data_IF_116509735558
#
_entry.id   IF_116509735558
#
_cell.length_a   1.000
_cell.length_b   1.000
_cell.length_c   1.000
_cell.angle_alpha   90.00
_cell.angle_beta   90.00
_cell.angle_gamma   90.00
#
_symmetry.space_group_name_H-M   'P 1'
#
loop_
_entity.id
_entity.type
_entity.pdbx_description
1 polymer ?
#
# COMPACT_ATOMS: atom_id res chain seq x y z
N UNK A 1 14.68 -6.21 -1.24
CA UNK A 1 13.51 -6.25 -0.92
C UNK A 1 13.36 -7.10 0.52
N UNK A 2 13.32 -6.56 1.55
CA UNK A 2 13.62 -6.91 2.78
C UNK A 2 13.01 -7.94 3.87
N UNK A 3 12.77 -8.86 3.18
CA UNK A 3 11.92 -9.96 3.69
C UNK A 3 12.07 -10.87 4.90
N UNK A 4 11.34 -11.43 5.66
CA UNK A 4 11.79 -11.80 6.56
C UNK A 4 12.82 -12.54 6.92
N UNK A 5 13.61 -13.09 6.03
CA UNK A 5 15.13 -14.04 6.06
C UNK A 5 16.36 -12.30 6.41
N UNK A 6 16.03 -11.42 5.47
CA UNK A 6 17.07 -10.50 5.69
C UNK A 6 16.80 -9.67 6.63
N UNK A 7 15.51 -9.17 7.68
CA UNK A 7 15.19 -9.01 8.94
C UNK A 7 15.87 -9.62 9.71
N UNK A 8 16.09 -11.27 9.58
CA UNK A 8 16.84 -12.23 10.77
C UNK A 8 18.13 -11.92 10.81
N UNK A 9 18.47 -11.74 9.44
CA UNK A 9 19.81 -11.72 9.39
C UNK A 9 20.22 -9.89 9.67
N UNK A 10 19.75 -9.55 10.09
CA UNK A 10 19.76 -7.73 10.63
C UNK A 10 19.68 -7.92 12.08
N UNK A 11 19.96 -9.78 12.64
CA UNK A 11 19.46 -9.74 14.16
C UNK A 11 18.67 -9.11 14.81
N UNK A 12 17.23 -8.81 13.76
CA UNK A 12 16.33 -9.15 14.39
C UNK A 12 15.59 -10.40 14.68
N UNK A 13 14.84 -10.50 15.53
CA UNK A 13 13.95 -11.85 15.77
C UNK A 13 12.81 -12.03 16.35
N UNK A 14 12.36 -12.81 16.05
CA UNK A 14 10.52 -12.89 16.92
C UNK A 14 9.48 -12.19 16.08
N UNK A 15 9.06 -11.80 16.93
CA UNK A 15 7.78 -10.47 16.33
C UNK A 15 8.43 -9.18 15.55
N UNK A 16 9.91 -9.11 16.40
CA UNK A 16 10.18 -7.82 15.38
C UNK A 16 10.80 -7.75 14.01
N UNK A 17 11.25 -9.56 14.30
CA UNK A 17 11.31 -9.69 12.48
C UNK A 17 10.41 -9.91 11.80
N UNK A 18 9.21 -10.53 12.48
CA UNK A 18 7.83 -10.50 11.09
C UNK A 18 7.18 -9.28 11.06
N UNK A 19 7.25 -8.14 11.55
CA UNK A 19 6.83 -6.72 11.77
C UNK A 19 7.76 -5.97 10.71
N UNK A 20 8.98 -5.95 10.77
CA UNK A 20 9.97 -5.60 9.74
C UNK A 20 9.58 -6.33 8.76
N UNK A 21 9.28 -7.60 8.61
CA UNK A 21 9.11 -8.08 7.03
C UNK A 21 7.48 -7.61 6.69
N UNK A 22 6.95 -7.87 7.41
CA UNK A 22 5.50 -7.46 7.07
C UNK A 22 5.63 -5.75 6.70
N UNK A 23 6.26 -5.21 6.76
CA UNK A 23 6.06 -3.86 6.66
C UNK A 23 6.77 -2.93 5.09
N UNK A 24 7.50 -3.88 4.86
CA UNK A 24 8.36 -4.16 3.92
C UNK A 24 7.50 -4.70 2.77
N UNK A 25 6.70 -5.74 3.15
CA UNK A 25 5.65 -6.41 2.21
C UNK A 25 4.75 -6.24 1.58
N UNK A 26 4.27 -5.09 2.63
CA UNK A 26 3.16 -4.10 2.54
C UNK A 26 3.50 -2.92 1.80
N UNK A 27 4.76 -2.52 1.94
CA UNK A 27 5.20 -1.29 1.20
C UNK A 27 5.77 -1.60 -0.25
N UNK A 28 6.14 -3.09 -0.51
CA UNK A 28 6.27 -3.54 -1.81
C UNK A 28 4.83 -3.91 -2.78
N UNK A 29 3.73 -3.96 -1.99
CA UNK A 29 2.49 -4.19 -2.30
C UNK A 29 1.95 -3.18 -2.97
N UNK A 30 2.02 -2.30 -1.99
CA UNK A 30 1.48 -0.85 -2.42
C UNK A 30 2.40 -0.21 -3.87
N UNK A 31 3.85 -0.52 -4.17
CA UNK A 31 4.19 0.28 -4.50
C UNK A 31 4.12 -0.20 -6.20
N UNK A 32 4.03 -2.35 -6.04
CA UNK A 32 3.69 -2.44 -7.03
C UNK A 32 2.08 -2.70 -8.06
N UNK A 33 1.55 -2.24 -6.76
CA UNK A 33 0.03 -2.02 -7.57
C UNK A 33 -0.43 -0.87 -7.68
N UNK A 34 0.83 0.27 -7.21
CA UNK A 34 0.41 1.37 -7.89
C UNK A 34 1.01 1.98 -9.39
N UNK A 35 1.92 0.56 -10.04
CA UNK A 35 2.92 0.62 -10.94
C UNK A 35 1.57 0.10 -11.90
N UNK A 36 0.89 -0.75 -11.03
CA UNK A 36 0.27 -1.72 -12.03
C UNK A 36 -1.31 -0.90 -12.86
N UNK A 37 -1.32 -0.05 -11.82
CA UNK A 37 -2.71 1.45 -12.15
C UNK A 37 -2.10 2.27 -12.80
N UNK A 38 -0.84 2.82 -12.91
CA UNK A 38 -0.57 3.39 -13.52
C UNK A 38 -0.02 3.11 -15.29
N UNK A 39 0.60 1.73 -15.22
CA UNK A 39 1.07 1.45 -16.13
C UNK A 39 -0.94 0.68 -17.28
N UNK A 40 -1.85 1.00 -16.42
CA UNK A 40 -3.34 0.45 -16.56
C UNK A 40 -3.99 1.85 -17.30
N UNK A 41 -3.62 2.82 -16.52
CA UNK A 41 -4.33 4.00 -17.39
C UNK A 41 -3.35 4.31 -18.41
N UNK A 42 -2.18 4.36 -18.66
CA UNK A 42 -1.35 4.43 -20.23
C UNK A 42 -1.62 3.71 -21.19
N UNK A 43 -3.20 2.75 -20.58
CA UNK A 43 -3.22 1.37 -21.75
C UNK A 43 -4.84 1.92 -22.20
N UNK A 44 -4.86 2.25 -21.10
CA UNK A 44 -6.73 2.96 -21.40
C UNK A 44 -7.12 4.51 -21.01
N UNK A 45 -6.31 5.30 -21.06
CA UNK A 45 -6.39 6.86 -21.16
C UNK A 45 -4.90 7.74 -21.73
N UNK A 46 -5.32 9.16 -21.74
CA UNK A 46 -4.36 9.99 -21.94
C UNK A 46 -2.72 9.54 -21.18
N UNK A 47 -2.08 10.09 -21.09
CA UNK A 47 -0.77 10.34 -20.44
C UNK A 47 -0.65 11.51 -19.59
N UNK A 48 -1.40 12.71 -19.63
CA UNK A 48 -1.98 13.24 -18.48
C UNK A 48 -2.46 12.74 -17.69
N UNK A 49 -3.62 11.70 -17.94
CA UNK A 49 -4.42 11.56 -16.88
C UNK A 49 -3.05 10.24 -16.34
N UNK A 50 -2.63 9.35 -16.68
CA UNK A 50 -1.55 8.60 -16.44
C UNK A 50 -0.74 9.35 -15.23
N UNK A 51 -0.07 10.49 -15.82
CA UNK A 51 0.14 11.83 -14.58
C UNK A 51 -0.03 11.51 -13.90
N UNK A 52 -1.47 12.55 -14.16
CA UNK A 52 -2.17 12.78 -12.88
C UNK A 52 -2.70 11.44 -11.75
N UNK A 53 -2.72 10.31 -12.75
CA UNK A 53 -3.17 9.27 -11.37
C UNK A 53 -1.62 8.79 -10.53
N UNK A 54 -0.39 9.12 -11.54
CA UNK A 54 1.00 8.96 -10.58
C UNK A 54 0.70 9.87 -9.49
N UNK A 55 0.84 11.07 -9.46
CA UNK A 55 0.78 12.00 -8.72
C UNK A 55 0.03 11.89 -7.56
N UNK A 56 -1.24 11.28 -7.65
CA UNK A 56 -1.96 11.00 -6.80
C UNK A 56 -2.09 10.20 -5.79
N UNK A 57 -1.65 8.81 -6.34
CA UNK A 57 -0.78 7.62 -5.64
C UNK A 57 0.42 7.88 -4.89
N UNK A 58 1.10 8.61 -5.51
CA UNK A 58 2.18 9.19 -4.53
C UNK A 58 1.69 9.50 -3.55
N UNK A 59 1.48 10.89 -3.91
CA UNK A 59 0.72 11.37 -2.34
C UNK A 59 -0.16 10.53 -1.47
N UNK A 60 -0.96 9.99 -1.97
CA UNK A 60 -2.10 8.82 -1.14
C UNK A 60 -0.78 7.80 -0.13
N UNK A 61 0.28 7.93 -0.81
CA UNK A 61 1.16 6.53 -0.41
C UNK A 61 1.91 7.55 0.72
N UNK A 62 2.41 8.80 0.71
CA UNK A 62 3.08 9.26 1.91
C UNK A 62 1.91 9.00 3.01
N UNK A 63 0.85 9.21 3.00
CA UNK A 63 -0.79 8.85 4.25
C UNK A 63 -0.67 7.85 4.88
N UNK A 64 -0.34 6.88 4.17
CA UNK A 64 -0.71 5.19 4.88
C UNK A 64 0.48 5.30 5.71
N UNK A 65 0.01 4.27 6.99
CA UNK A 65 0.12 3.67 8.67
C UNK A 65 0.78 2.65 7.79
N UNK A 66 1.36 2.26 6.80
CA UNK A 66 2.33 1.05 6.64
C UNK A 66 2.37 0.52 8.05
N UNK A 67 3.14 1.07 9.42
CA UNK A 67 3.65 -0.28 10.73
C UNK A 67 2.27 -0.60 10.92
N UNK A 68 0.94 0.44 10.83
CA UNK A 68 -0.49 0.25 11.28
C UNK A 68 -0.95 -1.16 10.62
N UNK A 69 -0.61 -0.98 9.30
CA UNK A 69 -1.07 -2.09 8.24
C UNK A 69 -0.40 -2.95 8.43
N UNK A 70 0.68 -3.19 8.87
CA UNK A 70 1.74 -4.37 9.06
C UNK A 70 1.33 -5.26 10.15
N UNK A 71 0.74 -4.49 11.37
CA UNK A 71 0.23 -4.72 12.22
C UNK A 71 -1.01 -5.56 12.67
N UNK A 72 -2.00 -4.97 11.58
CA UNK A 72 -3.16 -5.68 11.21
C UNK A 72 -2.70 -7.24 10.45
N UNK A 73 -2.17 -7.08 9.72
CA UNK A 73 -1.49 -8.46 8.85
C UNK A 73 -1.38 -9.68 9.83
N UNK A 74 -0.31 -9.02 10.76
CA UNK A 74 0.45 -10.01 11.75
C UNK A 74 -0.91 -10.33 13.14
N UNK A 75 -1.89 -9.39 13.18
CA UNK A 75 -2.80 -10.01 14.46
C UNK A 75 -2.43 -9.08 15.29
N UNK A 76 -1.26 -8.68 15.77
CA UNK A 76 -0.92 -8.11 16.91
C UNK A 76 -1.87 -7.51 17.77
N UNK A 77 -1.54 -7.64 19.26
CA UNK A 77 -1.88 -7.22 20.40
C UNK A 77 -2.50 -5.32 20.05
N UNK A 78 -1.78 -4.81 19.61
CA UNK A 78 -1.83 -3.44 19.10
C UNK A 78 -2.31 -2.75 18.23
N UNK A 79 -2.77 -3.87 17.34
CA UNK A 79 -3.09 -3.38 15.86
C UNK A 79 -4.24 -2.62 15.61
N UNK A 80 -4.01 -1.71 14.92
CA UNK A 80 -5.36 -0.90 14.49
C UNK A 80 -6.96 -1.70 14.05
N UNK A 81 -7.77 -0.64 14.60
CA UNK A 81 -9.49 -1.53 13.86
C UNK A 81 -9.32 -1.55 12.95
N UNK A 82 -9.79 -2.84 12.26
CA UNK A 82 -9.76 -2.74 11.00
C UNK A 82 -10.95 -1.98 10.51
N UNK A 83 -10.75 -0.41 10.15
CA UNK A 83 -11.91 0.33 9.38
C UNK A 83 -12.49 0.03 7.87
N UNK A 84 -13.95 -0.20 8.41
CA UNK A 84 -14.72 -0.53 7.26
C UNK A 84 -14.08 0.61 6.07
N UNK A 85 -13.88 -0.46 5.07
CA UNK A 85 -13.48 0.51 3.35
C UNK A 85 -14.69 1.36 3.48
N UNK A 86 -14.62 2.72 3.20
CA UNK A 86 -15.44 3.72 3.23
C UNK A 86 -15.80 3.61 1.93
N UNK A 87 -17.05 3.14 1.46
CA UNK A 87 -17.74 2.80 -0.09
C UNK A 87 -18.26 4.50 0.00
N UNK A 88 -16.80 5.39 -0.45
CA UNK A 88 -17.81 6.52 -1.47
C UNK A 88 -18.78 6.43 -2.55
N UNK A 89 -19.46 6.17 -2.43
CA UNK A 89 -20.80 6.50 -3.72
C UNK A 89 -19.79 7.47 -4.68
N UNK A 90 -20.04 7.16 -5.47
CA UNK A 90 -19.73 8.22 -6.87
C UNK A 90 -17.94 7.85 -7.12
N UNK A 91 -17.58 6.88 -6.51
CA UNK A 91 -16.47 6.88 -7.13
C UNK A 91 -16.23 6.07 -8.77
N UNK A 92 -17.28 5.34 -8.43
CA UNK A 92 -17.73 4.60 -9.64
C UNK A 92 -18.54 5.18 -10.79
N UNK A 93 -19.23 6.26 -10.30
CA UNK A 93 -20.04 7.20 -11.50
C UNK A 93 -19.20 7.48 -12.15
N UNK A 94 -17.52 7.78 -11.92
CA UNK A 94 -17.06 8.75 -12.74
C UNK A 94 -16.82 10.53 -13.25
N UNK A 95 -16.68 10.86 -13.61
CA UNK A 95 -16.89 12.81 -13.71
C UNK A 95 -18.16 12.99 -14.47
N UNK A 96 -18.93 13.47 -13.97
CA UNK A 96 -20.28 14.15 -15.09
C UNK A 96 -19.59 14.78 -16.24
N UNK A 97 -20.05 14.32 -17.45
CA UNK A 97 -19.57 15.33 -18.58
C UNK A 97 -20.60 16.63 -18.67
#
# INVERSE_FOLDING_TARGET
MSNAIDALQEGLRGQAALQRAAEASVSDRMLAGSRQIEEHMHREASDHRARATRSRLQEAHGGVDVSGVARMLLRAPDAPARTTTVVYSGLDDGVSF
#
